data_IF_320414618809
#
_entry.id   IF_320414618809
#
_cell.length_a   1.000
_cell.length_b   1.000
_cell.length_c   1.000
_cell.angle_alpha   90.00
_cell.angle_beta   90.00
_cell.angle_gamma   90.00
#
_symmetry.space_group_name_H-M   'P 1'
#
loop_
_entity.id
_entity.type
_entity.pdbx_description
1 polymer ?
#
# COMPACT_ATOMS: atom_id res chain seq x y z
N UNK A 1 -1.75 -10.44 8.53
CA UNK A 1 -2.48 -10.61 6.98
C UNK A 1 -3.64 -9.88 6.58
N UNK A 2 -3.36 -9.26 5.12
CA UNK A 2 -4.17 -8.99 4.37
C UNK A 2 -5.30 -9.43 3.81
N UNK A 3 -6.76 -9.57 3.83
CA UNK A 3 -7.35 -10.34 3.00
C UNK A 3 -7.63 -9.80 1.38
N UNK A 4 -7.57 -11.43 0.71
CA UNK A 4 -6.92 -11.33 -0.71
C UNK A 4 -8.14 -10.01 -1.53
N UNK A 5 -9.33 -10.46 -1.62
CA UNK A 5 -10.25 -9.28 -1.80
C UNK A 5 -9.68 -7.74 -1.92
N UNK A 6 -8.79 -7.73 -0.64
CA UNK A 6 -8.35 -5.97 -0.15
C UNK A 6 -7.22 -5.77 -0.56
N UNK A 7 -6.02 -6.99 -0.75
CA UNK A 7 -4.67 -6.60 -1.05
C UNK A 7 -4.31 -5.81 -2.37
N UNK A 8 -5.43 -6.53 -3.27
CA UNK A 8 -5.46 -5.20 -4.26
C UNK A 8 -5.25 -4.02 -4.49
N UNK A 9 -6.89 -3.18 -4.21
CA UNK A 9 -6.98 -1.83 -3.64
C UNK A 9 -5.76 -1.10 -2.84
N UNK A 10 -5.86 -2.23 -1.70
CA UNK A 10 -5.08 -1.22 -0.39
C UNK A 10 -3.29 -1.36 -1.13
N UNK A 11 -2.90 -2.37 -2.09
CA UNK A 11 -1.76 -2.19 -2.69
C UNK A 11 -1.31 -0.94 -3.87
N UNK A 12 -2.64 -0.94 -4.28
CA UNK A 12 -2.69 -0.26 -5.73
C UNK A 12 -2.57 1.34 -4.96
N UNK A 13 -3.29 1.73 -3.71
CA UNK A 13 -3.58 2.82 -2.87
C UNK A 13 -2.30 3.28 -2.23
N UNK A 14 -1.46 2.46 -1.87
CA UNK A 14 -0.81 2.52 -1.12
C UNK A 14 1.01 2.95 -2.18
N UNK A 15 1.07 2.21 -3.26
CA UNK A 15 1.59 2.60 -4.26
C UNK A 15 1.19 4.10 -4.60
N UNK A 16 0.39 4.39 -5.18
CA UNK A 16 -0.09 5.59 -5.44
C UNK A 16 0.14 6.91 -4.88
N UNK A 17 -0.05 6.17 -3.00
CA UNK A 17 0.00 7.88 -2.10
C UNK A 17 1.61 7.92 -1.92
N UNK A 18 2.31 7.28 -2.36
CA UNK A 18 4.10 7.65 -2.60
C UNK A 18 4.32 9.13 -3.66
N UNK A 19 3.49 8.65 -5.03
CA UNK A 19 3.45 9.53 -5.70
C UNK A 19 2.91 11.12 -5.44
N UNK A 20 1.43 11.10 -4.65
CA UNK A 20 1.09 12.28 -3.91
C UNK A 20 1.55 12.36 -2.82
N UNK A 21 2.95 12.95 -2.49
CA UNK A 21 3.61 13.31 -1.14
C UNK A 21 2.75 14.74 -0.30
N UNK A 22 2.08 15.39 -1.29
CA UNK A 22 1.22 16.50 -0.83
C UNK A 22 -0.08 16.11 -0.38
N UNK A 23 -0.31 15.23 -0.10
CA UNK A 23 -1.32 14.34 0.55
C UNK A 23 -1.61 14.17 1.71
N UNK A 24 -1.46 15.02 3.13
CA UNK A 24 -0.90 14.62 4.15
C UNK A 24 -1.79 13.23 4.92
N UNK A 25 -3.10 13.19 4.24
CA UNK A 25 -3.77 12.05 4.81
C UNK A 25 -3.96 10.72 4.60
N UNK A 26 -2.70 10.72 3.38
CA UNK A 26 -2.05 9.38 2.87
C UNK A 26 -0.44 9.18 3.74
N UNK A 27 -0.28 9.78 4.48
CA UNK A 27 0.89 9.12 5.76
C UNK A 27 0.17 8.64 6.82
N UNK A 28 -0.79 9.20 6.95
CA UNK A 28 -1.95 8.42 7.90
C UNK A 28 -2.57 6.90 7.54
N UNK A 29 -2.79 7.02 6.47
CA UNK A 29 -3.43 5.99 5.44
C UNK A 29 -2.32 4.51 5.31
N UNK A 30 -0.98 5.34 5.55
CA UNK A 30 0.52 4.11 5.86
C UNK A 30 0.74 3.77 6.96
N UNK A 31 0.27 5.00 8.01
CA UNK A 31 0.82 3.87 9.59
C UNK A 31 -0.72 3.18 9.51
N UNK A 32 -1.53 3.72 9.44
CA UNK A 32 -2.87 2.33 9.86
C UNK A 32 -2.84 1.09 8.95
N UNK A 33 -2.20 1.17 7.89
CA UNK A 33 -2.46 -0.32 7.09
C UNK A 33 -0.55 -0.69 7.16
N UNK A 34 0.40 -0.34 8.24
CA UNK A 34 1.73 -0.53 8.66
C UNK A 34 1.28 -0.93 9.59
N UNK A 35 0.60 -0.80 11.03
CA UNK A 35 -0.28 -1.00 11.78
C UNK A 35 -1.02 -2.32 11.80
N UNK A 36 -1.92 -2.56 10.75
CA UNK A 36 -2.62 -3.34 10.29
C UNK A 36 -2.22 -4.93 9.40
N UNK A 37 -1.36 -4.60 8.67
CA UNK A 37 -1.17 -5.19 8.19
C UNK A 37 0.40 -5.47 7.99
N UNK A 38 1.26 -4.75 8.50
CA UNK A 38 2.88 -5.02 8.82
C UNK A 38 3.87 -4.11 7.40
N UNK A 39 5.26 -3.81 8.10
CA UNK A 39 5.97 -3.49 7.24
C UNK A 39 6.37 -3.73 6.21
N UNK A 40 5.68 -5.10 5.80
CA UNK A 40 6.44 -5.85 4.79
C UNK A 40 5.35 -5.44 3.94
N UNK A 41 4.13 -6.07 4.13
CA UNK A 41 3.46 -5.47 3.25
C UNK A 41 3.22 -4.04 2.35
N UNK A 42 3.10 -3.34 3.65
CA UNK A 42 3.69 -1.56 2.89
C UNK A 42 4.56 -1.50 1.94
N UNK A 43 5.81 -1.74 2.68
CA UNK A 43 6.78 -1.60 1.50
C UNK A 43 6.42 -2.18 0.02
N UNK A 44 6.41 -3.54 0.33
CA UNK A 44 5.88 -4.50 -0.94
C UNK A 44 5.06 -3.60 -1.94
N UNK A 45 4.24 -2.89 -1.51
CA UNK A 45 3.14 -2.26 -2.03
C UNK A 45 3.74 -0.67 -3.20
N UNK A 46 5.13 -0.12 -1.97
CA UNK A 46 5.07 1.31 -2.19
C UNK A 46 6.36 0.62 -3.39
N UNK A 47 7.20 0.23 -2.60
CA UNK A 47 8.27 -0.46 -3.93
C UNK A 47 7.71 -1.31 -5.12
N UNK A 48 7.07 -1.48 -5.34
CA UNK A 48 6.31 -2.63 -6.87
C UNK A 48 6.82 -3.72 -6.68
N UNK A 49 7.22 -4.40 -5.30
CA UNK A 49 8.23 -5.83 -5.05
C UNK A 49 7.22 -7.06 -6.11
N UNK A 50 8.18 -7.33 -6.62
CA UNK A 50 7.66 -8.91 -7.31
C UNK A 50 6.83 -9.49 -5.97
N UNK A 51 5.29 -9.87 -6.64
CA UNK A 51 4.57 -10.31 -5.87
C UNK A 51 3.50 -9.12 -5.16
N UNK A 52 3.67 -7.77 -5.06
CA UNK A 52 2.31 -7.01 -5.02
C UNK A 52 1.57 -6.99 -5.47
N UNK A 53 0.35 -6.90 -5.02
CA UNK A 53 -1.09 -6.85 -5.92
C UNK A 53 -1.54 -5.58 -6.68
N UNK A 54 -0.10 -4.96 -7.00
CA UNK A 54 -0.76 -3.61 -7.42
C UNK A 54 -0.96 -3.82 -9.21
N UNK A 55 -1.79 -3.29 -9.72
CA UNK A 55 -2.59 -3.19 -10.87
C UNK A 55 -1.36 -2.76 -12.05
N UNK A 56 -0.87 -3.33 -12.91
CA UNK A 56 -0.25 -2.71 -13.84
C UNK A 56 -0.31 -2.47 -15.47
N UNK A 57 -1.78 -2.76 -15.31
CA UNK A 57 -2.33 -2.70 -16.96
C UNK A 57 -2.62 -0.73 -16.93
#
# INVERSE_FOLDING_TARGET
>A
KCPLDLEEPISSLLFASRRCAEIQEFTDVHHHFTSKYGKEFVSAAVELRAGSRVNRT
#
